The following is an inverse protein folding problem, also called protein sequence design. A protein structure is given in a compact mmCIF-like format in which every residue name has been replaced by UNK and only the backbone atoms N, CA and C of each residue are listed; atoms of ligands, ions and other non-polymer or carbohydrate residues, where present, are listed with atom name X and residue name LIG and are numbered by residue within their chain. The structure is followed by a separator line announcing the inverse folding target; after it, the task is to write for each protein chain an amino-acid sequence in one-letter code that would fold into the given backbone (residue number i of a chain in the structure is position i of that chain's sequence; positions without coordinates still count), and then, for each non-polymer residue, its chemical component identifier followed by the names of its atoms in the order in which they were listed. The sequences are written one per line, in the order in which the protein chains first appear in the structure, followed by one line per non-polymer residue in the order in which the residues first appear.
data_IF_234853436485
#
_entry.id   IF_234853436485
#
_cell.length_a   1.000
_cell.length_b   1.000
_cell.length_c   1.000
_cell.angle_alpha   90.00
_cell.angle_beta   90.00
_cell.angle_gamma   90.00
#
_symmetry.space_group_name_H-M   'P 1'
#
loop_
_entity.id
_entity.type
_entity.pdbx_description
1 polymer ?
#
# COMPACT_ATOMS: atom_id res chain seq x y z
N UNK A 1 -35.25 -8.82 9.41
CA UNK A 1 -34.02 -8.20 8.48
C UNK A 1 -33.25 -9.35 7.80
N UNK A 2 -33.78 -9.62 6.29
CA UNK A 2 -32.81 -10.71 6.12
C UNK A 2 -31.43 -10.53 6.04
N UNK A 3 -30.34 -10.70 6.48
CA UNK A 3 -29.17 -10.99 5.76
C UNK A 3 -29.00 -11.15 4.39
N UNK A 4 -28.53 -10.75 3.83
CA UNK A 4 -28.41 -11.37 2.13
C UNK A 4 -27.02 -11.54 1.99
N UNK A 5 -26.77 -12.84 2.81
CA UNK A 5 -25.48 -13.77 2.62
C UNK A 5 -25.27 -13.66 0.75
N UNK A 6 -24.63 -12.68 0.84
CA UNK A 6 -24.16 -13.08 -0.99
C UNK A 6 -23.29 -14.44 -1.04
N UNK A 7 -23.81 -14.93 -1.81
CA UNK A 7 -22.84 -16.29 -2.17
C UNK A 7 -21.71 -15.84 -2.67
N UNK A 8 -20.60 -16.16 -1.98
CA UNK A 8 -18.65 -15.40 -2.86
C UNK A 8 -19.09 -16.20 -4.36
N UNK A 9 -18.39 -15.08 -4.63
CA UNK A 9 -18.35 -15.08 -6.32
C UNK A 9 -17.34 -15.83 -6.73
N UNK A 10 -17.07 -17.04 -7.30
CA UNK A 10 -15.93 -17.81 -7.46
C UNK A 10 -14.46 -16.83 -8.48
N UNK A 11 -15.60 -15.61 -8.69
CA UNK A 11 -14.29 -14.79 -9.53
C UNK A 11 -13.35 -14.07 -8.31
N UNK A 12 -12.45 -14.54 -8.32
CA UNK A 12 -11.48 -13.51 -7.64
C UNK A 12 -10.53 -12.95 -8.50
N UNK A 13 -10.97 -11.51 -7.84
CA UNK A 13 -9.97 -9.91 -8.48
C UNK A 13 -9.52 -9.01 -7.44
N UNK A 14 -9.25 -8.18 -8.20
CA UNK A 14 -8.25 -6.98 -6.86
C UNK A 14 -8.74 -5.62 -7.27
N UNK A 15 -8.97 -4.59 -6.33
CA UNK A 15 -9.40 -3.13 -6.75
C UNK A 15 -8.01 -3.16 -7.59
N UNK A 16 -8.86 -1.38 -8.02
CA UNK A 16 -7.19 -0.84 -8.89
C UNK A 16 -8.04 0.70 -8.32
N UNK A 17 -5.90 1.02 -8.46
CA UNK A 17 -5.97 2.33 -7.92
C UNK A 17 -4.62 2.69 -6.93
N UNK A 18 -4.69 3.79 -6.54
CA UNK A 18 -3.63 4.53 -5.77
C UNK A 18 -4.06 4.77 -4.00
N UNK A 19 -3.53 4.02 -3.32
CA UNK A 19 -3.86 4.34 -2.01
C UNK A 19 -2.33 5.61 -1.48
N UNK A 20 -2.98 6.61 -1.28
CA UNK A 20 -1.89 7.55 -0.80
C UNK A 20 -2.11 7.57 1.06
N UNK A 21 -3.39 7.49 1.36
CA UNK A 21 -3.57 8.28 2.80
C UNK A 21 -3.87 7.14 3.42
N UNK A 22 -3.65 7.79 5.12
CA UNK A 22 -4.91 6.26 5.80
C UNK A 22 -6.05 6.45 5.82
N UNK A 23 -6.52 7.32 5.48
CA UNK A 23 -8.04 7.67 5.34
C UNK A 23 -8.42 6.54 4.32
N UNK A 24 -7.54 6.62 3.11
CA UNK A 24 -7.92 5.59 1.95
C UNK A 24 -8.11 4.73 1.93
N UNK A 25 -7.17 4.03 2.96
CA UNK A 25 -7.16 2.13 3.34
C UNK A 25 -8.04 2.24 4.58
N UNK A 26 -8.68 3.19 5.25
CA UNK A 26 -10.01 3.06 6.49
C UNK A 26 -11.06 3.02 5.03
N UNK A 27 -11.23 4.06 4.34
CA UNK A 27 -12.23 3.97 3.32
C UNK A 27 -12.74 2.62 2.52
N UNK A 28 -11.39 2.17 1.88
CA UNK A 28 -11.12 0.61 1.02
C UNK A 28 -11.88 -0.74 1.95
N UNK A 29 -11.28 -0.60 3.23
CA UNK A 29 -11.77 -1.52 4.41
C UNK A 29 -12.85 -1.63 4.37
N UNK A 30 -13.50 -0.53 4.57
CA UNK A 30 -14.85 -0.28 4.57
C UNK A 30 -16.21 -1.06 3.45
N UNK A 31 -15.43 -0.10 2.50
CA UNK A 31 -16.11 -0.97 1.27
C UNK A 31 -16.10 -1.99 1.02
N UNK A 32 -15.12 -3.23 1.15
CA UNK A 32 -14.77 -4.57 1.23
C UNK A 32 -15.59 -5.64 2.24
N UNK A 33 -15.88 -4.82 3.29
CA UNK A 33 -16.55 -5.25 4.24
C UNK A 33 -18.17 -5.06 3.96
N UNK A 34 -18.30 -3.71 3.21
CA UNK A 34 -19.36 -3.72 3.14
C UNK A 34 -20.03 -4.44 1.67
N UNK A 35 -18.82 -5.30 0.98
CA UNK A 35 -19.14 -5.70 -0.23
C UNK A 35 -19.21 -5.04 -1.33
N UNK A 36 -19.10 -3.54 -1.31
CA UNK A 36 -18.94 -2.48 -2.18
C UNK A 36 -17.84 -2.73 -3.45
N UNK A 37 -16.97 -3.43 -2.66
CA UNK A 37 -15.61 -3.94 -3.83
C UNK A 37 -15.19 -5.55 -3.50
N UNK A 38 -14.44 -5.71 -4.59
CA UNK A 38 -13.98 -7.09 -4.52
C UNK A 38 -13.07 -7.32 -2.78
N UNK A 39 -13.09 -8.11 -2.52
CA UNK A 39 -12.08 -8.54 -1.37
C UNK A 39 -11.76 -10.31 -1.65
N UNK A 40 -10.30 -10.77 -0.52
CA UNK A 40 -9.87 -12.18 -0.91
C UNK A 40 -10.56 -12.72 0.18
N UNK A 41 -10.92 -13.70 -0.27
CA UNK A 41 -11.53 -15.01 1.07
C UNK A 41 -10.60 -16.02 0.67
N UNK A 42 -9.89 -16.12 -0.30
CA UNK A 42 -9.09 -17.33 0.10
C UNK A 42 -7.91 -17.35 -0.55
N UNK A 43 -7.05 -18.16 0.13
CA UNK A 43 -5.23 -17.82 -1.54
C UNK A 43 -5.40 -17.88 -2.74
N UNK A 44 -4.83 -16.95 -2.69
CA UNK A 44 -4.86 -16.76 -4.51
C UNK A 44 -3.77 -18.19 -5.15
N UNK A 45 -4.22 -18.92 -5.84
CA UNK A 45 -3.69 -19.93 -6.80
C UNK A 45 -2.18 -19.20 -7.41
N UNK A 46 -1.62 -19.87 -8.93
CA UNK A 46 -0.31 -19.67 -9.13
C UNK A 46 -0.90 -18.68 -9.94
N UNK A 47 -1.64 -18.81 -10.84
CA UNK A 47 -2.24 -18.39 -11.95
C UNK A 47 -2.54 -16.78 -11.47
N UNK A 48 -3.43 -17.31 -11.11
CA UNK A 48 -4.05 -15.59 -9.94
C UNK A 48 -3.33 -14.69 -9.37
N UNK A 49 -2.53 -15.28 -8.82
CA UNK A 49 -1.08 -14.33 -8.30
C UNK A 49 -0.35 -13.83 -10.19
N UNK A 50 0.12 -14.45 -10.57
CA UNK A 50 0.94 -13.53 -12.06
C UNK A 50 -0.10 -12.97 -12.61
N UNK A 51 -0.95 -13.43 -12.68
CA UNK A 51 -2.00 -12.31 -13.00
C UNK A 51 -2.63 -10.70 -12.77
N UNK A 52 -2.64 -11.23 -11.26
CA UNK A 52 -2.81 -9.75 -10.44
C UNK A 52 -2.10 -8.81 -9.73
N UNK A 53 -0.89 -9.75 -9.31
CA UNK A 53 -0.53 -9.03 -8.77
C UNK A 53 0.88 -8.28 -10.00
N UNK A 54 0.26 -6.83 -9.86
CA UNK A 54 0.67 -5.74 -10.97
C UNK A 54 0.73 -4.30 -9.97
N UNK A 55 1.08 -3.85 -10.90
CA UNK A 55 0.51 -2.18 -10.13
C UNK A 55 -0.61 -1.07 -10.54
N UNK A 56 -0.89 -0.50 -9.74
CA UNK A 56 -2.28 -0.24 -9.14
C UNK A 56 -3.27 -1.61 -8.95
N UNK A 57 -2.54 -2.81 -8.15
CA UNK A 57 -3.58 -3.89 -7.65
C UNK A 57 -3.82 -3.70 -6.34
N UNK A 58 -4.89 -4.13 -5.71
CA UNK A 58 -5.23 -3.50 -4.34
C UNK A 58 -5.50 -5.17 -4.06
N UNK A 59 -5.35 -5.30 -3.36
CA UNK A 59 -6.49 -6.53 -2.10
C UNK A 59 -6.66 -6.34 -0.74
N UNK A 60 -8.03 -6.42 -0.62
CA UNK A 60 -8.33 -6.32 0.35
C UNK A 60 -8.96 -7.90 0.94
N UNK A 61 -8.38 -8.35 2.61
CA UNK A 61 -8.73 -9.38 3.18
C UNK A 61 -9.28 -9.30 5.00
N UNK A 62 -10.27 -9.91 5.27
CA UNK A 62 -9.59 -9.95 7.20
C UNK A 62 -9.28 -11.79 7.34
N UNK A 63 -8.60 -11.83 8.44
CA UNK A 63 -8.26 -12.95 9.13
C UNK A 63 -9.40 -14.09 9.66
N UNK A 64 -10.75 -13.70 9.78
CA UNK A 64 -11.53 -14.78 9.91
C UNK A 64 -12.56 -15.20 9.17
N UNK A 65 -12.43 -14.52 7.99
CA UNK A 65 -13.20 -15.05 6.76
C UNK A 65 -12.14 -15.88 6.02
N UNK A 66 -11.01 -15.12 5.11
CA UNK A 66 -10.17 -16.02 4.43
C UNK A 66 -9.29 -16.38 4.86
N UNK A 67 -8.56 -16.45 6.05
CA UNK A 67 -8.02 -17.65 6.60
C UNK A 67 -6.35 -17.20 6.93
N UNK A 68 -6.06 -16.20 5.80
CA UNK A 68 -4.92 -15.61 5.28
C UNK A 68 -4.43 -14.77 6.54
N UNK A 69 -3.53 -15.15 7.24
CA UNK A 69 -2.46 -14.54 8.36
C UNK A 69 -1.38 -13.65 7.44
N UNK A 70 -1.16 -14.16 6.22
CA UNK A 70 0.23 -13.37 6.11
C UNK A 70 0.13 -13.52 4.06
N UNK A 71 0.15 -12.54 3.64
CA UNK A 71 -0.22 -12.10 2.32
C UNK A 71 1.35 -13.00 1.49
N UNK A 72 1.02 -13.76 0.58
CA UNK A 72 2.32 -14.39 -0.13
C UNK A 72 2.35 -14.22 -1.37
N UNK A 73 3.32 -14.34 -2.28
CA UNK A 73 3.15 -13.46 -3.78
C UNK A 73 3.96 -14.35 -4.61
N UNK A 74 5.33 -14.79 -3.89
CA UNK A 74 6.14 -15.35 -4.69
C UNK A 74 7.31 -14.33 -5.31
N UNK A 75 7.09 -12.74 -5.05
CA UNK A 75 8.53 -11.92 -5.05
C UNK A 75 9.24 -12.01 -4.28
N UNK A 76 10.48 -11.73 -4.32
CA UNK A 76 11.70 -10.76 -3.51
C UNK A 76 11.33 -9.54 -3.36
N UNK A 77 11.59 -9.30 -1.58
CA UNK A 77 11.27 -7.89 -1.25
C UNK A 77 12.29 -7.36 -0.04
N UNK A 78 12.39 -6.29 -0.18
CA UNK A 78 13.42 -5.09 0.30
C UNK A 78 12.90 -5.50 2.25
N UNK A 79 14.19 -5.03 2.72
CA UNK A 79 13.16 -4.79 4.35
C UNK A 79 12.28 -3.67 4.10
N UNK A 80 11.30 -3.97 5.52
CA UNK A 80 10.24 -2.78 5.38
C UNK A 80 10.51 -1.81 5.50
N UNK A 81 10.13 -0.37 4.81
CA UNK A 81 9.93 0.97 5.62
C UNK A 81 8.82 1.57 6.70
N UNK A 82 8.66 2.02 7.39
CA UNK A 82 7.37 2.72 7.53
C UNK A 82 7.45 3.88 7.35
N UNK A 83 6.01 4.39 5.83
CA UNK A 83 5.84 5.72 5.91
C UNK A 83 4.14 5.76 6.76
N UNK A 84 4.14 7.03 7.02
CA UNK A 84 2.75 7.30 8.01
C UNK A 84 2.69 5.98 8.51
N UNK A 85 1.65 5.05 8.51
CA UNK A 85 0.83 3.93 8.98
C UNK A 85 0.86 2.47 8.15
N UNK A 86 2.02 3.05 7.29
CA UNK A 86 2.11 1.53 6.09
C UNK A 86 3.67 0.88 6.30
N UNK A 87 3.60 -0.19 6.11
CA UNK A 87 4.87 -1.02 5.88
C UNK A 87 5.20 -1.16 4.10
N UNK A 88 6.07 -0.65 3.87
CA UNK A 88 6.56 -0.64 2.21
C UNK A 88 7.57 -0.84 1.97
N UNK A 89 7.28 -2.12 0.59
CA UNK A 89 8.79 -2.76 0.42
C UNK A 89 9.14 -2.03 -0.71
N UNK A 90 10.20 -2.79 -1.35
CA UNK A 90 10.46 -2.40 -3.01
C UNK A 90 10.79 -4.06 -3.38
N UNK A 91 10.51 -4.34 -4.60
CA UNK A 91 10.86 -5.37 -5.39
C UNK A 91 12.29 -5.51 -5.70
N UNK A 92 12.97 -6.78 -4.97
CA UNK A 92 14.67 -7.44 -5.44
C UNK A 92 14.88 -8.35 -6.45
N UNK A 93 15.98 -7.97 -7.04
CA UNK A 93 16.40 -9.40 -8.11
C UNK A 93 16.05 -10.66 -6.83
N UNK A 94 15.89 -11.65 -7.37
CA UNK A 94 16.03 -12.81 -6.88
C UNK A 94 17.47 -13.02 -6.96
N UNK A 95 18.49 -13.42 -5.31
CA UNK A 95 19.27 -13.97 -4.87
C UNK A 95 20.21 -15.02 -5.99
N UNK A 96 21.45 -14.86 -7.13
CA UNK A 96 21.63 -15.82 -7.41
C UNK A 96 22.83 -15.45 -8.66
N UNK A 97 23.78 -14.93 -7.68
CA UNK A 97 25.37 -15.36 -8.75
C UNK A 97 26.04 -15.17 -9.61
N UNK A 98 26.75 -14.27 -10.19
CA UNK A 98 28.07 -14.38 -10.50
C UNK A 98 28.34 -13.37 -11.26
N UNK A 99 29.15 -12.54 -10.42
CA UNK A 99 30.73 -12.06 -10.81
C UNK A 99 31.55 -10.87 -10.26
N UNK A 100 32.32 -11.36 -9.86
CA UNK A 100 33.29 -10.70 -9.02
C UNK A 100 33.37 -8.93 -9.42
N UNK A 101 34.27 -8.44 -8.21
CA UNK A 101 35.23 -7.37 -8.17
C UNK A 101 35.28 -6.64 -9.43
N UNK A 102 34.31 -5.18 -9.29
CA UNK A 102 34.82 -4.08 -9.61
C UNK A 102 34.81 -3.20 -8.39
N UNK A 103 35.66 -3.12 -7.34
CA UNK A 103 36.49 -2.17 -6.81
C UNK A 103 36.67 -1.36 -7.26
N UNK A 104 35.82 -0.18 -8.09
CA UNK A 104 35.61 0.34 -8.80
C UNK A 104 35.22 1.45 -8.67
N UNK A 105 36.06 2.60 -7.74
CA UNK A 105 36.03 4.39 -7.90
C UNK A 105 34.67 4.53 -7.07
N UNK A 106 34.36 4.97 -5.73
CA UNK A 106 34.14 5.86 -5.13
C UNK A 106 33.90 7.54 -5.47
N UNK A 107 33.16 7.84 -6.29
CA UNK A 107 33.24 9.17 -6.82
C UNK A 107 33.88 9.64 -5.52
N UNK A 108 34.35 10.71 -6.00
CA UNK A 108 34.76 11.42 -4.85
C UNK A 108 33.88 12.22 -3.66
N UNK A 109 34.05 12.07 -2.78
CA UNK A 109 32.66 12.60 -2.00
C UNK A 109 33.31 14.25 -2.22
N UNK A 110 32.03 15.27 -3.27
CA UNK A 110 32.21 16.53 -3.07
C UNK A 110 32.03 16.66 -1.98
N UNK A 111 32.81 17.79 -1.21
CA UNK A 111 31.99 18.33 -0.23
C UNK A 111 31.12 19.42 -1.00
N UNK A 112 30.05 19.44 -1.44
CA UNK A 112 28.74 19.80 -1.64
C UNK A 112 28.58 21.14 -1.18
N UNK A 113 29.42 22.52 -1.37
CA UNK A 113 28.87 23.79 -0.61
C UNK A 113 27.19 23.64 -1.06
N UNK A 114 26.74 24.09 0.17
CA UNK A 114 25.44 23.95 0.23
C UNK A 114 24.70 24.57 -1.04
N UNK A 115 24.34 24.07 -1.94
CA UNK A 115 24.07 24.33 -3.37
C UNK A 115 22.63 24.24 -3.20
N UNK A 116 21.40 25.71 -2.98
CA UNK A 116 19.75 24.91 -2.64
C UNK A 116 19.38 24.07 -3.82
N UNK A 117 18.59 23.21 -3.49
CA UNK A 117 18.20 22.27 -4.25
C UNK A 117 17.31 23.09 -5.18
N UNK A 118 17.07 22.78 -6.83
CA UNK A 118 15.71 22.87 -7.18
C UNK A 118 14.76 22.59 -7.13
N UNK A 119 13.53 23.91 -7.40
CA UNK A 119 12.36 23.20 -6.79
C UNK A 119 12.01 21.79 -7.66
N UNK A 120 12.18 21.64 -8.63
CA UNK A 120 12.12 20.10 -9.03
C UNK A 120 12.90 18.69 -8.14
N UNK A 121 13.82 19.17 -8.15
CA UNK A 121 14.67 18.17 -7.16
C UNK A 121 14.05 18.25 -5.67
N UNK A 122 13.54 19.07 -5.36
CA UNK A 122 13.00 18.70 -3.66
C UNK A 122 11.56 18.50 -3.83
N UNK A 123 11.00 18.32 -4.72
CA UNK A 123 9.38 17.62 -5.53
C UNK A 123 9.92 15.97 -5.62
N UNK A 124 10.85 15.97 -6.50
CA UNK A 124 11.26 14.38 -6.54
C UNK A 124 11.43 13.63 -5.28
N UNK A 125 12.46 14.27 -4.39
CA UNK A 125 12.73 14.53 -3.12
C UNK A 125 11.54 13.86 -2.12
N UNK A 126 10.27 14.61 -1.75
CA UNK A 126 9.56 14.43 -1.08
C UNK A 126 8.58 13.16 -2.06
N UNK A 127 8.63 13.52 -3.35
CA UNK A 127 7.87 11.83 -3.97
C UNK A 127 8.32 10.86 -3.69
N UNK A 128 9.59 10.97 -3.55
CA UNK A 128 10.25 9.65 -3.35
C UNK A 128 10.17 8.97 -1.71
N UNK A 129 10.16 9.99 -0.91
CA UNK A 129 10.27 9.95 0.62
C UNK A 129 8.24 9.26 1.02
N UNK A 130 7.53 9.85 0.43
CA UNK A 130 6.74 9.82 0.02
C UNK A 130 5.89 7.91 -0.37
N UNK A 131 6.55 7.73 -1.29
CA UNK A 131 6.83 6.76 -2.48
C UNK A 131 7.24 4.98 -1.79
N UNK A 132 8.82 5.57 -1.18
CA UNK A 132 9.13 4.33 -1.10
C UNK A 132 9.94 4.80 0.54
N UNK A 133 9.85 5.51 1.25
CA UNK A 133 9.86 5.94 2.59
C UNK A 133 11.90 6.53 2.77
N UNK A 134 12.29 6.57 1.70
CA UNK A 134 13.68 7.31 0.91
C UNK A 134 15.03 6.04 0.95
N UNK A 135 14.09 4.47 0.15
CA UNK A 135 14.87 3.37 -0.02
C UNK A 135 15.51 3.64 -1.21
N UNK A 136 16.69 4.31 -0.91
CA UNK A 136 17.81 4.27 -2.01
C UNK A 136 18.40 3.51 -2.38
N UNK A 137 18.31 3.27 -3.78
CA UNK A 137 19.02 2.11 -4.67
C UNK A 137 20.45 2.42 -5.06
N UNK A 138 21.85 2.84 -3.55
CA UNK A 138 22.81 2.64 -3.81
C UNK A 138 23.67 1.85 -4.60
N UNK A 139 23.11 0.49 -4.12
CA UNK A 139 23.91 -0.47 -4.32
C UNK A 139 23.11 -1.62 -5.62
N UNK A 140 22.04 -0.87 -6.32
CA UNK A 140 21.37 -1.78 -7.63
C UNK A 140 21.06 -2.76 -6.94
N UNK A 141 20.35 -2.91 -5.81
CA UNK A 141 19.56 -4.44 -5.02
C UNK A 141 17.83 -4.26 -5.59
N UNK A 142 17.62 -3.29 -6.11
CA UNK A 142 15.70 -3.08 -6.16
C UNK A 142 15.88 -3.34 -8.20
N UNK A 143 14.66 -3.82 -8.58
CA UNK A 143 15.00 -4.12 -9.90
C UNK A 143 14.42 -3.39 -10.41
N UNK A 144 15.12 -2.72 -11.53
CA UNK A 144 14.55 -1.64 -12.51
C UNK A 144 12.93 -1.76 -12.65
N UNK A 145 12.21 -0.40 -12.67
CA UNK A 145 10.75 -0.89 -12.89
C UNK A 145 9.96 -1.95 -12.14
N UNK A 146 10.62 -2.32 -11.06
CA UNK A 146 9.93 -3.18 -9.77
C UNK A 146 8.86 -2.78 -9.35
N UNK A 147 8.02 -3.50 -8.74
CA UNK A 147 6.82 -3.36 -7.99
C UNK A 147 7.25 -2.77 -6.39
N UNK A 148 6.15 -1.59 -6.03
CA UNK A 148 6.35 -1.21 -4.85
C UNK A 148 5.21 -1.65 -3.78
N UNK A 149 5.33 -2.22 -2.82
CA UNK A 149 3.87 -2.89 -1.89
C UNK A 149 4.04 -2.12 -0.66
N UNK A 150 2.80 -1.66 -0.58
CA UNK A 150 3.00 -1.05 0.44
C UNK A 150 1.45 -1.72 1.29
N UNK A 151 1.30 -1.98 2.39
CA UNK A 151 0.30 -2.07 3.43
C UNK A 151 0.34 -1.98 4.82
N UNK A 152 -1.01 -2.12 5.03
CA UNK A 152 -1.39 -1.72 6.38
C UNK A 152 -2.56 -2.90 6.97
N UNK A 153 -2.35 -2.77 8.33
CA UNK A 153 -3.54 -4.05 8.94
C UNK A 153 -4.26 -2.92 9.90
N UNK A 154 -5.58 -3.16 9.71
CA UNK A 154 -6.39 -2.13 10.49
C UNK A 154 -7.08 -3.79 11.84
N UNK A 155 -7.42 -3.22 12.80
CA UNK A 155 -8.02 -4.81 14.01
C UNK A 155 -9.47 -3.60 13.93
N UNK A 156 -10.31 -4.38 13.21
CA UNK A 156 -11.94 -3.93 14.16
C UNK A 156 -12.72 -5.24 14.33
N UNK A 157 -13.40 -4.66 15.26
CA UNK A 157 -14.31 -6.57 15.71
C UNK A 157 -13.62 -7.33 16.08
N UNK A 158 -12.73 -7.31 16.81
CA UNK A 158 -11.77 -8.46 16.88
C UNK A 158 -10.87 -9.22 15.75
N UNK A 159 -11.46 -8.89 14.47
CA UNK A 159 -10.27 -9.39 13.57
C UNK A 159 -9.44 -8.62 12.80
N UNK A 160 -8.60 -8.60 12.64
CA UNK A 160 -7.65 -8.13 11.11
C UNK A 160 -7.53 -7.72 9.92
N UNK A 161 -7.84 -6.46 9.51
CA UNK A 161 -8.33 -6.25 7.60
C UNK A 161 -6.65 -5.94 7.36
N UNK A 162 -6.47 -6.50 6.58
CA UNK A 162 -5.23 -5.88 5.91
C UNK A 162 -5.59 -5.95 4.11
N UNK A 163 -4.93 -4.47 3.98
CA UNK A 163 -4.66 -4.22 2.68
C UNK A 163 -3.68 -4.10 2.01
N UNK A 164 -3.04 -4.45 0.51
CA UNK A 164 -2.14 -4.69 0.55
C UNK A 164 -2.03 -4.51 -0.95
N UNK A 165 -1.42 -3.42 -1.47
CA UNK A 165 -1.46 -2.37 -2.19
C UNK A 165 -0.04 -2.41 -3.48
N UNK A 166 0.17 -2.58 -4.48
CA UNK A 166 0.75 -2.48 -5.51
C UNK A 166 1.40 -1.51 -6.29
N UNK A 167 2.22 -1.02 -6.59
CA UNK A 167 2.28 0.27 -7.26
C UNK A 167 3.86 0.11 -8.27
N UNK A 168 3.98 0.41 -9.17
CA UNK A 168 5.00 1.13 -9.87
C UNK A 168 5.74 2.51 -9.81
N UNK A 169 6.62 2.74 -9.46
CA UNK A 169 7.11 4.45 -9.12
C UNK A 169 6.68 5.21 -10.81
N UNK A 170 7.09 4.61 -11.78
CA UNK A 170 6.76 4.80 -12.99
C UNK A 170 5.52 5.43 -12.97
N UNK A 171 4.30 4.28 -12.86
CA UNK A 171 2.78 4.49 -13.27
C UNK A 171 2.37 5.84 -12.05
N UNK A 172 2.74 5.50 -10.82
CA UNK A 172 2.47 7.12 -10.16
C UNK A 172 3.20 8.70 -10.79
N UNK A 173 4.19 8.70 -11.20
CA UNK A 173 4.80 9.35 -11.97
C UNK A 173 4.15 10.07 -12.99
N UNK A 174 3.79 8.97 -14.14
CA UNK A 174 3.14 9.08 -15.03
C UNK A 174 1.52 9.08 -14.98
N UNK A 175 1.26 9.52 -13.54
CA UNK A 175 -0.35 9.73 -13.22
C UNK A 175 -1.33 8.66 -13.80
N UNK A 176 -0.80 7.18 -14.31
CA UNK A 176 -1.49 6.49 -14.64
C UNK A 176 -2.31 5.98 -13.38
N UNK A 177 -1.91 5.99 -12.49
CA UNK A 177 -2.90 5.32 -11.09
C UNK A 177 -3.74 6.48 -11.00
N UNK A 178 -4.85 5.95 -10.77
CA UNK A 178 -6.06 6.47 -10.44
C UNK A 178 -5.84 7.05 -8.84
N UNK A 179 -6.02 8.36 -8.44
CA UNK A 179 -5.97 8.50 -6.54
C UNK A 179 -7.22 8.00 -6.30
N UNK A 180 -7.13 7.44 -4.91
CA UNK A 180 -8.72 7.38 -4.46
C UNK A 180 -9.61 8.53 -4.22
N UNK A 181 -8.84 9.49 -3.97
CA UNK A 181 -9.54 11.22 -4.47
C UNK A 181 -10.70 11.29 -4.92
N UNK A 182 -10.46 10.43 -6.88
CA UNK A 182 -10.87 10.80 -7.47
C UNK A 182 -11.89 9.57 -7.88
N UNK A 183 -12.37 8.41 -6.70
CA UNK A 183 -13.24 7.78 -6.98
C UNK A 183 -14.69 8.21 -5.70
N UNK A 184 -15.57 8.83 -6.48
CA UNK A 184 -16.86 9.56 -5.50
C UNK A 184 -17.28 8.45 -5.18
N UNK A 185 -17.38 7.12 -5.34
CA UNK A 185 -18.30 6.29 -5.04
C UNK A 185 -17.69 5.87 -3.72
N UNK A 186 -16.10 5.77 -3.12
CA UNK A 186 -15.00 5.04 -2.26
C UNK A 186 -15.10 6.17 -1.24
N UNK A 187 -15.38 7.45 -1.87
CA UNK A 187 -14.91 9.05 -0.93
C UNK A 187 -16.13 9.28 -0.17
N UNK A 188 -17.34 8.73 -1.05
CA UNK A 188 -18.68 9.17 0.02
C UNK A 188 -18.77 8.17 0.96
N UNK A 189 -18.16 6.95 1.12
CA UNK A 189 -18.17 6.16 2.34
C UNK A 189 -17.57 6.68 3.03
N UNK A 190 -18.53 7.00 4.89
CA UNK A 190 -18.21 6.72 5.80
C UNK A 190 -17.25 5.93 6.57
N UNK A 191 -16.27 6.67 7.64
CA UNK A 191 -14.98 5.62 8.17
C UNK A 191 -15.87 5.52 9.27
N UNK A 192 -16.44 3.83 9.38
CA UNK A 192 -17.26 3.91 11.09
C UNK A 192 -16.34 3.86 12.61
N UNK A 193 -16.51 4.82 13.18
CA UNK A 193 -15.76 4.99 14.64
C UNK A 193 -14.95 3.84 14.95
N UNK A 194 -15.45 2.70 14.72
CA UNK A 194 -14.23 1.45 15.05
C UNK A 194 -13.41 1.16 14.48
N UNK A 195 -12.70 2.15 12.64
CA UNK A 195 -11.75 1.88 12.27
C UNK A 195 -10.47 3.27 12.64
N UNK A 196 -11.46 4.35 13.85
CA UNK A 196 -10.51 5.37 13.74
C UNK A 196 -10.05 5.11 15.35
N UNK A 197 -9.95 4.25 15.64
CA UNK A 197 -9.42 3.45 17.29
C UNK A 197 -7.84 4.47 17.03
N UNK A 198 -7.69 5.49 17.89
CA UNK A 198 -6.02 6.14 17.92
C UNK A 198 -5.16 4.99 18.07
N UNK A 199 -5.32 4.37 19.34
CA UNK A 199 -4.11 3.75 19.94
C UNK A 199 -3.92 2.61 18.67
N UNK A 200 -4.15 2.38 17.61
CA UNK A 200 -3.72 1.29 16.77
C UNK A 200 -3.01 1.82 15.38
N UNK A 201 -2.69 3.25 15.64
CA UNK A 201 -2.16 3.77 14.94
C UNK A 201 -0.61 4.26 15.18
N UNK A 202 0.48 4.33 14.33
CA UNK A 202 1.43 5.21 14.39
C UNK A 202 1.69 6.39 14.34
N UNK A 203 0.92 6.94 13.54
CA UNK A 203 0.15 8.20 13.06
C UNK A 203 -1.46 7.99 13.35
N UNK A 204 -1.79 8.80 14.03
CA UNK A 204 -3.28 8.70 14.44
C UNK A 204 -4.00 9.33 13.56
N UNK A 205 -5.27 8.72 12.83
CA UNK A 205 -6.06 9.18 12.32
C UNK A 205 -7.04 11.00 12.70
N UNK A 206 -7.07 11.70 12.20
CA UNK A 206 -7.27 13.15 12.77
C UNK A 206 -8.79 12.75 12.85
N UNK A 207 -9.73 13.14 13.63
CA UNK A 207 -10.86 13.43 13.78
C UNK A 207 -11.49 14.45 14.56
N UNK A 208 -12.68 14.53 14.23
CA UNK A 208 -13.55 15.80 15.02
C UNK A 208 -14.77 14.73 15.75
N UNK A 209 -15.11 15.76 16.86
CA UNK A 209 -16.82 14.58 17.60
C UNK A 209 -17.93 15.04 16.53
N UNK A 210 -18.19 14.19 16.14
CA UNK A 210 -19.67 13.98 15.77
C UNK A 210 -20.71 14.59 16.35
N UNK A 211 -22.23 14.63 15.98
CA UNK A 211 -23.22 15.11 16.12
C UNK A 211 -23.33 14.14 17.68
N UNK A 212 -23.38 12.64 17.55
CA UNK A 212 -23.59 11.74 18.34
C UNK A 212 -22.52 11.59 19.75
N UNK A 213 -21.13 12.52 19.41
CA UNK A 213 -20.30 12.93 20.62
C UNK A 213 -19.43 11.68 19.67
N UNK A 214 -19.65 11.01 18.49
CA UNK A 214 -18.62 9.60 18.13
C UNK A 214 -17.20 9.95 17.04
N UNK A 215 -16.10 9.88 17.11
CA UNK A 215 -15.34 10.11 15.84
C UNK A 215 -15.39 10.33 14.86
N UNK A 216 -15.29 11.23 14.22
CA UNK A 216 -15.46 11.13 12.79
C UNK A 216 -14.65 11.88 11.80
N UNK A 217 -13.96 11.09 11.22
CA UNK A 217 -12.50 11.15 10.37
C UNK A 217 -12.74 12.49 9.14
N UNK A 218 -11.82 13.33 9.58
CA UNK A 218 -11.58 14.77 8.82
C UNK A 218 -10.98 14.33 7.46
#
# INVERSE_FOLDING_TARGET
MALTTRLPSSKVEPFYGFVETTGDALRLIQAARQGVIPRITRRLNDLERRAMIRSGSIFIFSDDESGIKRWTEGLSWSASRIVGNFLVYREVNERGQGRSAHEGRKPPKRRSNSSELSVEELAEQKLSKTLVGCLNDNHGRFKSKGLIKKTITVCVEGSDHHLIAYYSQEDVRLGKLLPLSSRGDIMSLEIPPELLETTKFRVPPITEPGLDGRPRYM
#
